data_IF_373654134448
#
_entry.id   IF_373654134448
#
_cell.length_a   1.000
_cell.length_b   1.000
_cell.length_c   1.000
_cell.angle_alpha   90.00
_cell.angle_beta   90.00
_cell.angle_gamma   90.00
#
_symmetry.space_group_name_H-M   'P 1'
#
loop_
_entity.id
_entity.type
_entity.pdbx_description
1 polymer ?
#
# COMPACT_ATOMS: atom_id res chain seq x y z
N UNK A 1 -12.48 -14.06 5.62
CA UNK A 1 -12.03 -12.79 4.48
C UNK A 1 -11.00 -13.12 3.89
N UNK A 2 -10.85 -12.26 2.63
CA UNK A 2 -9.66 -11.71 1.55
C UNK A 2 -10.20 -10.23 1.58
N UNK A 3 -8.75 -10.01 1.53
CA UNK A 3 -8.34 -8.59 1.49
C UNK A 3 -7.49 -8.38 0.25
N UNK A 4 -7.46 -7.51 -0.62
CA UNK A 4 -6.10 -7.19 -1.86
C UNK A 4 -6.11 -5.61 -1.21
N UNK A 5 -4.89 -5.70 -0.96
CA UNK A 5 -4.16 -4.04 -1.48
C UNK A 5 -3.42 -3.71 -2.39
N UNK A 6 -3.56 -2.90 -2.53
CA UNK A 6 -2.97 -1.80 -3.48
C UNK A 6 -2.17 -0.77 -3.12
N UNK A 7 -0.45 -0.78 -3.40
CA UNK A 7 0.57 0.74 -2.96
C UNK A 7 0.26 1.03 -4.70
N UNK A 8 0.41 2.62 -4.85
CA UNK A 8 0.65 2.87 -5.97
C UNK A 8 1.32 4.22 -6.03
N UNK A 9 2.28 4.84 -6.05
CA UNK A 9 2.93 6.21 -6.52
C UNK A 9 2.15 6.36 -7.88
N UNK A 10 1.64 7.47 -7.99
CA UNK A 10 1.08 8.08 -9.36
C UNK A 10 1.78 8.74 -9.47
N UNK A 11 2.81 9.74 -8.89
CA UNK A 11 3.63 10.59 -9.40
C UNK A 11 2.53 11.96 -10.27
N UNK A 12 1.85 12.47 -9.78
CA UNK A 12 0.92 12.96 -10.20
C UNK A 12 0.15 12.91 -11.32
N UNK A 13 0.10 12.17 -11.88
CA UNK A 13 -0.88 11.72 -12.87
C UNK A 13 -2.32 11.86 -12.76
N UNK A 14 -3.05 11.92 -13.83
CA UNK A 14 -4.58 11.82 -13.56
C UNK A 14 -4.86 10.49 -14.23
N UNK A 15 -6.09 9.67 -13.67
CA UNK A 15 -6.50 8.63 -13.88
C UNK A 15 -6.81 8.38 -15.20
N UNK A 16 -7.30 9.57 -16.13
CA UNK A 16 -7.83 9.51 -17.51
C UNK A 16 -6.84 8.60 -18.45
N UNK A 17 -7.44 7.59 -19.17
CA UNK A 17 -7.29 6.47 -20.43
C UNK A 17 -6.21 5.33 -19.18
N UNK A 18 -6.36 5.06 -18.14
CA UNK A 18 -5.78 4.10 -17.75
C UNK A 18 -6.93 2.83 -17.02
N UNK A 19 -6.48 1.82 -17.91
CA UNK A 19 -7.42 0.57 -16.90
C UNK A 19 -6.75 0.09 -15.58
N UNK A 20 -7.86 -0.01 -14.79
CA UNK A 20 -7.55 -0.28 -13.59
C UNK A 20 -7.87 -1.95 -13.40
N UNK A 21 -8.19 -2.74 -14.49
CA UNK A 21 -8.82 -4.23 -14.01
C UNK A 21 -7.62 -4.70 -14.04
N UNK A 22 -6.70 -4.88 -14.70
CA UNK A 22 -5.56 -5.57 -14.04
C UNK A 22 -5.04 -5.43 -12.84
N UNK A 23 -4.71 -4.17 -12.15
CA UNK A 23 -4.45 -3.47 -11.17
C UNK A 23 -4.94 -4.57 -9.84
N UNK A 24 -6.74 -4.41 -10.23
CA UNK A 24 -7.49 -5.31 -9.12
C UNK A 24 -7.75 -7.02 -9.30
N UNK A 25 -6.78 -7.26 -10.39
CA UNK A 25 -6.81 -8.93 -10.95
C UNK A 25 -8.43 -9.06 -10.98
N UNK A 26 -8.94 -8.40 -11.95
CA UNK A 26 -10.23 -7.98 -12.58
C UNK A 26 -10.85 -7.91 -14.15
N UNK A 27 -11.14 -8.76 -14.64
CA UNK A 27 -11.79 -8.80 -16.06
C UNK A 27 -12.21 -8.01 -16.85
N UNK A 28 -11.96 -7.61 -17.92
CA UNK A 28 -12.95 -6.04 -18.58
C UNK A 28 -14.18 -6.65 -18.93
N UNK A 29 -15.18 -8.43 -18.57
CA UNK A 29 -16.02 -8.28 -18.22
C UNK A 29 -16.23 -9.25 -16.87
N UNK A 30 -17.19 -8.15 -16.44
CA UNK A 30 -17.25 -8.27 -14.63
C UNK A 30 -18.13 -10.15 -14.01
N UNK A 31 -18.81 -10.55 -15.59
CA UNK A 31 -19.16 -12.04 -15.23
C UNK A 31 -18.24 -12.88 -15.32
N UNK A 32 -16.84 -12.40 -16.17
CA UNK A 32 -15.74 -13.34 -15.87
C UNK A 32 -14.95 -13.44 -15.01
N UNK A 33 -15.30 -12.44 -13.81
CA UNK A 33 -13.94 -12.23 -12.67
C UNK A 33 -14.19 -13.58 -11.93
N UNK A 34 -12.83 -14.23 -12.01
CA UNK A 34 -12.58 -15.62 -11.57
C UNK A 34 -12.99 -15.40 -9.93
N UNK A 35 -12.20 -14.33 -9.28
CA UNK A 35 -11.88 -14.45 -7.79
C UNK A 35 -11.94 -12.98 -7.77
N UNK A 36 -12.83 -12.43 -6.36
CA UNK A 36 -13.40 -11.60 -5.99
C UNK A 36 -13.03 -10.82 -4.05
N UNK A 37 -12.22 -10.54 -3.33
CA UNK A 37 -11.30 -10.09 -2.55
C UNK A 37 -13.34 -9.74 -1.53
N UNK A 38 -13.38 -9.95 -0.31
CA UNK A 38 -14.23 -8.84 0.39
C UNK A 38 -13.99 -7.81 0.90
N UNK A 39 -12.79 -7.86 0.36
CA UNK A 39 -12.39 -5.86 0.53
C UNK A 39 -11.57 -5.56 -0.51
N UNK A 40 -11.36 -4.83 -0.62
CA UNK A 40 -10.26 -3.57 -2.03
C UNK A 40 -9.97 -2.70 -0.78
N UNK A 41 -8.29 -2.67 -0.79
CA UNK A 41 -7.74 -1.57 -0.22
C UNK A 41 -6.44 -0.85 -1.59
N UNK A 42 -7.35 0.45 -1.73
CA UNK A 42 -6.13 1.18 -2.48
C UNK A 42 -5.67 2.18 -1.76
N UNK A 43 -4.21 2.27 -1.92
CA UNK A 43 -3.48 3.42 -0.88
C UNK A 43 -2.21 4.11 -2.48
N UNK A 44 -2.60 5.17 -2.12
CA UNK A 44 -1.91 6.24 -3.98
C UNK A 44 -1.33 6.85 -3.14
N UNK A 45 -0.20 7.55 -3.88
CA UNK A 45 0.58 8.50 -3.16
C UNK A 45 1.15 9.45 -4.54
N UNK A 46 1.42 10.55 -4.19
CA UNK A 46 1.68 11.42 -5.10
C UNK A 46 0.17 11.88 -6.19
N UNK A 47 -0.97 11.92 -5.64
CA UNK A 47 -1.97 12.27 -6.25
C UNK A 47 -2.01 13.89 -6.70
N UNK A 48 -2.56 14.35 -7.77
CA UNK A 48 -2.22 15.71 -8.29
C UNK A 48 -3.46 16.26 -7.46
N UNK A 49 -3.14 17.19 -6.49
CA UNK A 49 -3.84 18.24 -5.50
C UNK A 49 -4.13 19.89 -6.18
N UNK A 50 -4.26 19.39 -7.11
CA UNK A 50 -4.98 20.63 -8.13
C UNK A 50 -6.19 21.47 -6.99
N UNK A 51 -6.19 22.63 -6.86
CA UNK A 51 -7.41 22.88 -5.93
C UNK A 51 -8.46 23.51 -6.92
N UNK A 52 -9.59 22.00 -7.03
CA UNK A 52 -10.27 22.46 -7.84
C UNK A 52 -11.17 22.98 -6.52
N UNK A 53 -11.33 24.31 -6.87
CA UNK A 53 -12.32 25.82 -6.39
C UNK A 53 -13.10 24.84 -4.96
N UNK A 54 -12.41 25.57 -3.94
CA UNK A 54 -13.49 24.98 -2.22
C UNK A 54 -14.80 25.13 -2.76
N UNK A 55 -15.53 25.48 -3.11
CA UNK A 55 -17.17 26.05 -3.41
C UNK A 55 -17.50 24.25 -4.04
N UNK A 56 -16.56 23.62 -4.68
CA UNK A 56 -17.33 22.56 -5.41
C UNK A 56 -16.57 21.35 -4.62
N UNK A 57 -15.80 21.09 -3.40
CA UNK A 57 -15.18 20.65 -2.63
C UNK A 57 -15.78 19.60 -1.77
N UNK A 58 -17.16 19.80 -1.62
CA UNK A 58 -18.05 19.05 -0.54
C UNK A 58 -18.39 17.78 -1.27
N UNK A 59 -18.94 18.11 -2.38
CA UNK A 59 -19.75 16.81 -3.01
C UNK A 59 -18.75 15.97 -4.49
N UNK A 60 -18.23 15.90 -4.65
CA UNK A 60 -17.12 15.20 -5.23
C UNK A 60 -16.25 14.37 -5.41
N UNK A 61 -16.19 13.02 -5.18
CA UNK A 61 -15.01 12.58 -5.17
C UNK A 61 -13.88 12.78 -5.91
N UNK A 62 -12.57 12.77 -5.69
CA UNK A 62 -11.21 13.18 -6.52
C UNK A 62 -11.67 12.12 -7.45
N UNK A 63 -10.83 12.64 -8.81
CA UNK A 63 -11.04 11.52 -10.05
C UNK A 63 -10.29 9.72 -9.77
N UNK A 64 -9.49 9.77 -9.00
CA UNK A 64 -9.05 8.65 -8.55
C UNK A 64 -10.02 8.19 -8.17
N UNK A 65 -10.34 8.10 -6.67
CA UNK A 65 -11.76 7.73 -6.05
C UNK A 65 -13.23 7.40 -7.17
N UNK A 66 -13.21 8.17 -8.10
CA UNK A 66 -14.40 7.84 -8.78
C UNK A 66 -14.22 6.77 -9.74
N UNK A 67 -12.96 7.02 -10.55
CA UNK A 67 -12.23 6.03 -11.53
C UNK A 67 -12.97 4.25 -10.32
N UNK A 68 -11.75 4.20 -9.47
CA UNK A 68 -12.15 3.45 -9.06
C UNK A 68 -13.65 3.16 -8.55
N UNK A 69 -14.44 3.61 -7.86
CA UNK A 69 -16.16 3.64 -7.88
C UNK A 69 -16.69 3.00 -8.77
N UNK A 70 -16.17 3.72 -10.09
CA UNK A 70 -16.99 2.89 -11.43
C UNK A 70 -16.79 1.51 -11.32
N UNK A 71 -15.29 1.45 -11.13
CA UNK A 71 -14.93 -0.25 -11.84
C UNK A 71 -15.53 -1.18 -10.37
N UNK A 72 -15.46 -0.94 -9.52
CA UNK A 72 -15.43 -1.68 -8.40
C UNK A 72 -17.29 -1.80 -7.97
N UNK A 73 -18.50 -0.39 -8.25
CA UNK A 73 -19.26 -0.72 -8.03
C UNK A 73 -20.39 -1.44 -9.07
N UNK A 74 -20.17 -1.68 -10.19
CA UNK A 74 -20.96 -2.43 -11.09
C UNK A 74 -20.40 -3.96 -10.58
N UNK A 75 -19.44 -4.22 -9.62
CA UNK A 75 -18.79 -5.72 -9.28
C UNK A 75 -19.83 -5.51 -7.91
N UNK A 76 -20.62 -4.98 -7.46
CA UNK A 76 -21.41 -5.14 -5.78
C UNK A 76 -20.47 -4.56 -4.26
N UNK A 77 -19.68 -3.70 -5.11
CA UNK A 77 -19.17 -3.45 -3.81
C UNK A 77 -19.27 -1.71 -3.78
N UNK A 78 -18.97 -1.36 -2.53
CA UNK A 78 -19.19 -0.24 -2.09
C UNK A 78 -18.07 0.58 -1.36
N UNK A 79 -17.73 1.70 -1.53
CA UNK A 79 -16.66 2.91 -0.79
C UNK A 79 -17.58 2.92 0.81
N UNK A 80 -16.67 2.41 1.35
CA UNK A 80 -16.52 2.65 3.32
C UNK A 80 -16.04 3.66 3.48
N UNK A 81 -14.85 3.66 2.93
CA UNK A 81 -14.16 5.41 3.61
C UNK A 81 -13.28 5.26 2.72
N UNK A 82 -12.66 6.62 2.52
CA UNK A 82 -11.88 7.27 2.04
C UNK A 82 -11.59 8.26 2.64
N UNK A 83 -9.86 8.63 2.74
CA UNK A 83 -8.75 9.03 3.59
C UNK A 83 -8.24 9.94 2.86
N UNK A 84 -8.15 11.12 2.61
CA UNK A 84 -6.77 12.02 2.22
C UNK A 84 -5.93 13.04 2.65
N UNK A 85 -4.84 13.07 2.25
CA UNK A 85 -4.05 13.88 3.01
C UNK A 85 -2.55 14.48 2.26
N UNK A 86 -2.30 15.52 1.65
CA UNK A 86 -1.26 15.90 1.17
C UNK A 86 -0.57 14.73 0.47
N UNK A 87 -1.43 14.63 -1.05
CA UNK A 87 -0.85 13.64 -1.96
C UNK A 87 -1.18 12.17 -1.65
N UNK A 88 -1.58 12.05 -0.41
CA UNK A 88 -2.21 10.51 -0.04
C UNK A 88 -3.22 10.21 0.29
N UNK A 89 -3.98 9.23 -0.78
CA UNK A 89 -5.36 8.55 -0.61
C UNK A 89 -5.28 7.27 -0.34
N UNK A 90 -6.38 6.83 0.55
CA UNK A 90 -6.79 5.61 0.96
C UNK A 90 -8.48 5.53 0.92
N UNK A 91 -8.31 4.59 0.15
CA UNK A 91 -9.69 4.17 -0.20
C UNK A 91 -10.25 2.50 0.46
N UNK A 92 -10.98 2.18 1.16
CA UNK A 92 -11.40 1.12 1.49
C UNK A 92 -12.96 0.80 0.88
N UNK A 93 -12.75 -0.21 -0.25
CA UNK A 93 -13.74 -0.90 -0.72
C UNK A 93 -14.50 -2.30 0.22
N UNK A 94 -15.80 -2.57 0.64
CA UNK A 94 -15.90 -3.90 0.91
C UNK A 94 -17.04 -4.46 0.22
N UNK A 95 -17.61 -5.85 -0.16
CA UNK A 95 -18.67 -6.25 -0.72
C UNK A 95 -19.76 -5.70 0.11
N UNK A 96 -20.95 -5.22 -0.41
CA UNK A 96 -22.33 -4.83 0.01
C UNK A 96 -22.64 -6.04 1.64
N UNK A 97 -22.56 -6.84 1.65
CA UNK A 97 -22.65 -7.69 2.57
C UNK A 97 -21.65 -7.79 3.70
N UNK A 98 -21.01 -7.13 4.26
CA UNK A 98 -20.22 -7.29 5.28
C UNK A 98 -20.42 -5.68 5.92
N UNK A 99 -21.17 -4.84 5.07
CA UNK A 99 -21.39 -3.19 5.81
C UNK A 99 -22.50 -3.19 6.95
N UNK A 100 -23.14 -4.37 7.83
CA UNK A 100 -23.74 -4.12 9.26
C UNK A 100 -22.81 -4.79 9.90
N UNK A 101 -21.68 -5.08 9.61
CA UNK A 101 -20.03 -5.78 10.39
C UNK A 101 -19.45 -4.46 10.31
N UNK A 102 -19.11 -3.38 9.71
CA UNK A 102 -18.45 -2.48 9.79
C UNK A 102 -18.38 -0.93 10.59
N UNK A 103 -17.28 -0.43 11.33
CA UNK A 103 -17.21 0.62 12.47
C UNK A 103 -15.86 1.04 12.13
N UNK A 104 -16.08 2.92 11.82
CA UNK A 104 -15.49 3.56 11.87
C UNK A 104 -14.34 4.43 12.37
N UNK A 105 -13.33 5.19 12.03
CA UNK A 105 -12.82 5.93 12.87
C UNK A 105 -11.35 6.29 12.14
N UNK A 106 -10.52 7.60 12.31
CA UNK A 106 -9.46 8.31 11.63
C UNK A 106 -8.44 9.37 13.01
N UNK A 107 -7.08 9.31 12.01
CA UNK A 107 -6.45 10.62 12.54
C UNK A 107 -4.72 9.91 11.80
N UNK A 108 -4.14 10.76 10.80
CA UNK A 108 -2.51 10.81 11.04
C UNK A 108 -1.46 10.56 10.41
N UNK A 109 -1.01 10.09 9.21
CA UNK A 109 -1.11 9.11 8.31
C UNK A 109 -2.89 8.53 8.07
N UNK A 110 -2.46 7.98 7.11
CA UNK A 110 -3.92 7.99 6.09
C UNK A 110 -4.27 6.27 6.48
N UNK A 111 -5.09 6.29 7.86
CA UNK A 111 -5.43 5.13 8.02
C UNK A 111 -6.70 4.92 8.22
N UNK A 112 -7.56 3.61 8.00
CA UNK A 112 -8.70 3.05 8.49
C UNK A 112 -8.84 2.13 9.32
N UNK A 113 -9.48 1.93 10.35
CA UNK A 113 -9.93 0.84 11.15
C UNK A 113 -11.25 1.24 11.25
N UNK A 114 -11.00 -0.49 11.28
CA UNK A 114 -12.83 -1.00 11.53
C UNK A 114 -13.10 -2.25 12.18
N UNK A 115 -13.94 -2.86 12.64
CA UNK A 115 -14.37 -4.11 13.66
C UNK A 115 -14.84 -4.68 12.26
N UNK A 116 -14.33 -5.85 11.98
CA UNK A 116 -15.10 -7.10 11.48
C UNK A 116 -15.22 -8.45 12.18
N UNK A 117 -16.81 -8.65 12.11
CA UNK A 117 -16.93 -9.83 12.92
C UNK A 117 -16.24 -10.01 14.45
N UNK A 118 -16.13 -8.84 14.58
CA UNK A 118 -15.59 -8.98 16.40
C UNK A 118 -14.04 -8.50 16.19
N UNK A 119 -13.27 -8.76 15.45
CA UNK A 119 -12.29 -8.35 14.81
C UNK A 119 -11.92 -7.00 14.70
N UNK A 120 -10.50 -6.12 15.40
CA UNK A 120 -10.11 -5.26 15.13
C UNK A 120 -9.09 -5.34 13.82
N UNK A 121 -9.56 -4.27 13.04
CA UNK A 121 -8.92 -4.64 11.62
C UNK A 121 -8.21 -2.62 11.61
N UNK A 122 -6.71 -2.47 11.72
CA UNK A 122 -6.31 -1.20 11.00
C UNK A 122 -5.13 -1.43 9.98
N UNK A 123 -5.70 -0.38 9.23
CA UNK A 123 -5.10 -0.11 7.66
C UNK A 123 -4.47 0.94 7.72
N UNK A 124 -3.22 1.19 6.94
CA UNK A 124 -2.03 2.01 7.78
C UNK A 124 -1.23 2.31 6.27
N UNK A 125 -1.83 3.73 5.42
CA UNK A 125 -1.16 3.97 4.10
C UNK A 125 -0.04 4.88 4.55
N UNK A 126 1.15 4.69 4.04
CA UNK A 126 2.33 5.67 4.40
C UNK A 126 3.45 6.11 3.27
N UNK A 127 3.67 7.63 3.48
CA UNK A 127 4.79 8.03 2.58
C UNK A 127 5.65 8.42 3.30
N UNK A 128 7.24 7.47 3.55
CA UNK A 128 8.46 7.74 3.64
C UNK A 128 9.14 8.87 3.85
N UNK A 129 10.57 9.09 4.27
CA UNK A 129 11.31 10.32 3.68
C UNK A 129 11.91 9.74 2.24
N UNK A 130 12.15 10.17 1.26
CA UNK A 130 12.91 9.90 0.16
C UNK A 130 14.38 10.03 0.30
N UNK A 131 15.17 9.47 -0.84
CA UNK A 131 16.47 9.36 -1.09
C UNK A 131 17.03 8.16 -0.45
N UNK A 132 18.47 7.80 -0.82
CA UNK A 132 19.06 6.76 -0.21
C UNK A 132 19.49 6.68 0.92
N UNK A 133 20.20 7.59 1.05
CA UNK A 133 20.86 8.38 2.74
C UNK A 133 20.14 8.76 3.56
N UNK A 134 18.86 8.41 3.22
CA UNK A 134 17.29 9.58 4.26
C UNK A 134 16.74 7.76 5.28
N UNK A 135 18.24 6.98 5.25
CA UNK A 135 17.34 5.73 5.98
C UNK A 135 16.93 6.00 7.38
N UNK A 136 17.82 6.91 8.58
CA UNK A 136 17.56 6.71 9.51
C UNK A 136 16.51 8.09 9.68
N UNK A 137 15.82 8.90 8.71
CA UNK A 137 14.37 10.07 8.76
C UNK A 137 13.35 9.05 8.10
N UNK A 138 13.55 7.67 7.65
CA UNK A 138 12.58 7.04 7.75
C UNK A 138 11.92 6.18 8.61
N UNK A 139 13.29 5.85 9.56
CA UNK A 139 13.19 5.41 10.58
C UNK A 139 11.96 5.98 11.51
N UNK A 140 12.80 7.34 11.92
CA UNK A 140 12.08 8.27 12.30
C UNK A 140 10.63 8.85 11.79
N UNK A 141 10.48 8.74 10.92
CA UNK A 141 8.59 8.89 10.36
C UNK A 141 7.90 7.39 10.69
N UNK A 142 8.48 6.75 10.78
CA UNK A 142 7.92 5.03 11.17
C UNK A 142 7.65 5.13 12.67
N UNK A 143 8.51 5.36 13.47
CA UNK A 143 8.30 5.60 15.00
C UNK A 143 7.53 6.71 15.34
N UNK A 144 7.48 8.14 15.01
CA UNK A 144 6.39 8.84 14.37
C UNK A 144 5.11 8.53 14.80
N UNK A 145 4.69 7.93 13.19
CA UNK A 145 3.89 7.60 13.37
C UNK A 145 3.27 6.66 14.22
N UNK A 146 3.75 5.26 14.63
CA UNK A 146 3.40 4.45 15.37
C UNK A 146 3.30 5.31 17.36
N UNK A 147 3.96 6.52 17.18
CA UNK A 147 3.95 7.00 18.85
C UNK A 147 2.43 8.18 18.67
N UNK A 148 2.65 8.87 17.52
CA UNK A 148 1.62 10.08 17.08
C UNK A 148 0.03 9.58 17.15
N UNK A 149 0.26 8.71 15.71
CA UNK A 149 -0.95 7.86 15.25
C UNK A 149 -2.00 7.19 16.83
N UNK A 150 -2.69 8.03 17.10
CA UNK A 150 -4.08 7.06 18.18
C UNK A 150 -5.23 6.91 17.91
N UNK A 151 -5.72 6.54 18.34
CA UNK A 151 -7.23 6.07 17.92
C UNK A 151 -7.94 6.06 19.06
N UNK A 152 -9.27 7.16 19.35
CA UNK A 152 -10.00 7.61 20.07
C UNK A 152 -11.43 6.27 20.60
N UNK A 153 -10.87 5.03 20.76
CA UNK A 153 -11.23 3.77 21.07
C UNK A 153 -10.29 3.26 22.31
N UNK A 154 -11.47 2.55 23.06
CA UNK A 154 -10.81 2.18 24.58
C UNK A 154 -9.94 1.07 24.60
N UNK A 155 -10.41 0.22 23.27
CA UNK A 155 -10.02 -1.19 23.31
C UNK A 155 -8.86 -1.14 22.14
N UNK A 156 -8.52 -0.35 21.50
CA UNK A 156 -7.38 -0.56 20.20
C UNK A 156 -7.13 1.24 20.34
N UNK A 157 -5.94 1.62 20.93
CA UNK A 157 -6.25 3.13 21.30
C UNK A 157 -4.56 3.52 20.31
N UNK A 158 -4.28 2.37 19.85
CA UNK A 158 -2.73 2.67 18.81
C UNK A 158 -3.02 1.68 17.28
N UNK A 159 -2.28 1.55 16.67
CA UNK A 159 -2.30 1.00 15.35
C UNK A 159 -1.77 -0.36 15.83
N UNK A 160 -0.85 -1.13 16.61
CA UNK A 160 -0.63 -2.23 17.57
C UNK A 160 -1.90 -3.03 18.38
N UNK A 161 -2.36 -2.40 18.68
CA UNK A 161 -3.55 -2.70 19.54
C UNK A 161 -4.64 -2.97 18.91
N UNK A 162 -4.28 -3.10 17.50
CA UNK A 162 -5.62 -4.05 16.41
C UNK A 162 -5.14 -5.70 16.27
N UNK A 163 -5.85 -6.22 16.18
CA UNK A 163 -6.01 -7.97 15.96
C UNK A 163 -5.05 -8.17 14.41
N UNK A 164 -5.64 -7.34 13.30
CA UNK A 164 -4.83 -6.93 12.33
C UNK A 164 -4.30 -5.48 12.10
N UNK A 165 -3.07 -5.65 11.52
CA UNK A 165 -2.34 -4.71 11.12
C UNK A 165 -2.43 -4.66 9.53
N UNK A 166 -2.60 -3.88 8.92
CA UNK A 166 -1.75 -3.79 7.38
C UNK A 166 -1.17 -2.84 6.94
N UNK A 167 -0.40 -2.48 7.13
CA UNK A 167 0.88 -1.02 6.33
C UNK A 167 1.33 -1.68 5.09
N UNK A 168 1.24 -0.28 4.13
CA UNK A 168 1.80 -0.50 3.18
C UNK A 168 1.43 1.17 2.76
N UNK A 169 2.47 0.70 1.23
CA UNK A 169 2.88 2.63 0.96
C UNK A 169 4.09 2.21 0.39
N UNK A 170 4.49 3.79 -0.53
CA UNK A 170 6.27 4.29 -0.96
C UNK A 170 6.46 4.39 0.86
N UNK A 171 6.97 3.22 1.17
CA UNK A 171 7.69 3.45 2.25
C UNK A 171 9.43 3.94 2.11
N UNK A 172 10.10 4.06 0.48
CA UNK A 172 11.18 4.52 0.21
C UNK A 172 12.12 4.12 0.40
N UNK A 173 12.22 3.03 1.21
CA UNK A 173 13.74 1.81 1.77
C UNK A 173 14.19 1.76 0.18
N UNK A 174 15.87 2.26 0.26
CA UNK A 174 16.64 1.62 -0.96
C UNK A 174 17.24 0.65 -0.66
N UNK A 175 18.21 0.39 -1.57
CA UNK A 175 19.30 -1.03 -1.16
C UNK A 175 20.63 -0.16 -0.78
N UNK A 176 21.17 -0.74 0.29
CA UNK A 176 22.41 -0.26 0.99
C UNK A 176 23.40 -0.35 0.15
N UNK A 177 24.77 0.19 0.21
CA UNK A 177 26.33 0.63 -0.72
C UNK A 177 25.94 1.18 -1.76
N UNK A 178 25.48 2.42 -1.52
CA UNK A 178 25.71 3.74 -2.45
C UNK A 178 26.49 3.52 -3.29
N UNK A 179 27.77 3.46 -2.65
CA UNK A 179 29.13 3.96 -3.54
C UNK A 179 29.49 2.44 -3.84
N UNK A 180 28.70 1.35 -3.30
CA UNK A 180 29.22 -0.26 -4.25
C UNK A 180 28.49 -0.89 -5.23
N UNK A 181 26.90 -0.10 -4.92
CA UNK A 181 26.68 -0.95 -6.11
C UNK A 181 25.65 0.26 -7.24
N UNK A 182 26.06 0.65 -8.01
CA UNK A 182 25.53 1.75 -9.13
C UNK A 182 24.34 1.35 -9.87
N UNK A 183 23.53 2.11 -10.31
CA UNK A 183 22.31 1.90 -10.80
C UNK A 183 22.45 1.18 -11.91
N UNK A 184 23.40 0.53 -12.65
CA UNK A 184 23.58 -0.47 -13.65
C UNK A 184 24.07 -1.36 -13.43
N UNK A 185 24.74 -1.64 -12.41
CA UNK A 185 24.80 -2.77 -11.90
C UNK A 185 23.45 -3.58 -10.92
N UNK A 186 22.96 -2.88 -10.65
CA UNK A 186 21.71 -3.11 -10.12
C UNK A 186 20.77 -3.47 -11.11
N UNK A 187 20.78 -2.82 -11.90
CA UNK A 187 19.62 -3.48 -13.49
C UNK A 187 20.04 -4.34 -14.11
N UNK A 188 21.39 -4.74 -14.16
CA UNK A 188 22.29 -6.24 -14.51
C UNK A 188 21.88 -6.98 -13.91
N UNK A 189 21.82 -7.16 -12.66
CA UNK A 189 21.32 -8.12 -11.37
C UNK A 189 20.56 -8.42 -11.70
N UNK A 190 19.18 -7.49 -11.97
CA UNK A 190 17.95 -7.82 -12.31
C UNK A 190 17.71 -8.73 -13.31
N UNK A 191 17.94 -8.44 -14.52
CA UNK A 191 18.40 -8.97 -15.79
C UNK A 191 18.82 -10.62 -15.59
N UNK A 192 20.04 -10.64 -14.56
CA UNK A 192 20.39 -11.83 -14.58
C UNK A 192 19.23 -12.91 -13.26
N UNK A 193 18.55 -12.28 -13.09
CA UNK A 193 17.58 -12.80 -12.01
C UNK A 193 18.32 -13.16 -10.38
N UNK A 194 19.25 -12.18 -10.26
CA UNK A 194 19.95 -12.02 -8.78
C UNK A 194 18.98 -10.98 -8.05
N UNK A 195 17.92 -11.81 -7.81
CA UNK A 195 16.84 -10.77 -6.72
C UNK A 195 17.07 -10.83 -5.39
N UNK A 196 17.90 -12.08 -4.86
CA UNK A 196 18.08 -12.57 -3.37
C UNK A 196 19.07 -12.05 -3.19
N UNK A 197 20.72 -11.45 -3.84
CA UNK A 197 21.31 -11.08 -3.43
C UNK A 197 21.09 -9.48 -3.49
N UNK A 198 20.72 -9.01 -4.19
CA UNK A 198 19.65 -7.49 -4.07
C UNK A 198 18.63 -7.25 -2.94
N UNK A 199 18.03 -8.63 -2.53
CA UNK A 199 17.43 -8.37 -1.43
C UNK A 199 18.33 -7.99 -0.05
N UNK A 200 19.31 -9.42 -0.16
CA UNK A 200 19.94 -8.80 1.04
C UNK A 200 20.95 -7.53 1.55
N UNK A 201 20.82 -6.94 0.29
CA UNK A 201 20.82 -5.48 0.45
C UNK A 201 19.78 -4.52 0.64
N UNK A 202 18.78 -5.17 0.66
CA UNK A 202 17.60 -3.81 1.25
C UNK A 202 17.54 -3.29 2.40
N UNK A 203 17.17 -2.27 2.17
CA UNK A 203 17.29 -1.45 3.77
C UNK A 203 16.35 -1.93 4.77
N UNK A 204 14.89 -2.21 3.94
CA UNK A 204 13.72 -2.39 4.56
C UNK A 204 14.04 -3.94 5.58
N UNK A 205 14.23 -4.61 5.17
CA UNK A 205 14.74 -5.97 5.15
C UNK A 205 15.92 -5.52 6.44
N UNK A 206 16.69 -5.01 6.49
CA UNK A 206 17.85 -4.91 7.18
C UNK A 206 17.13 -4.11 8.51
N UNK A 207 16.88 -3.35 8.58
CA UNK A 207 16.22 -2.80 10.10
C UNK A 207 15.14 -3.21 10.47
N UNK A 208 14.01 -4.38 9.70
CA UNK A 208 13.57 -5.26 10.63
C UNK A 208 14.24 -6.25 11.16
N UNK A 209 15.43 -6.99 11.20
CA UNK A 209 15.99 -7.91 11.25
C UNK A 209 17.38 -7.11 12.44
N UNK A 210 17.40 -5.96 12.45
CA UNK A 210 17.99 -5.22 13.42
C UNK A 210 17.10 -4.67 14.36
N UNK A 211 15.96 -4.84 14.43
CA UNK A 211 14.66 -4.66 15.59
C UNK A 211 14.61 -2.80 15.62
N UNK A 212 15.26 -1.99 14.40
CA UNK A 212 14.93 -0.71 14.35
C UNK A 212 13.71 0.26 13.89
N UNK A 213 12.67 -0.84 13.41
CA UNK A 213 11.51 -0.25 12.28
C UNK A 213 10.50 -1.59 12.13
N UNK A 214 9.35 -1.53 12.12
CA UNK A 214 8.35 -2.81 11.65
C UNK A 214 8.39 -4.23 12.00
N UNK A 215 9.01 -4.02 13.63
CA UNK A 215 9.69 -5.64 14.24
C UNK A 215 8.32 -6.09 14.46
N UNK A 216 6.87 -5.42 14.82
CA UNK A 216 5.39 -6.12 14.83
C UNK A 216 4.63 -6.47 13.34
N UNK A 217 5.48 -6.48 12.50
CA UNK A 217 5.19 -6.88 10.92
C UNK A 217 6.09 -7.51 10.01
N UNK A 218 5.13 -8.60 9.77
CA UNK A 218 5.68 -9.53 8.64
C UNK A 218 5.33 -9.46 7.06
N UNK A 219 6.23 -9.15 6.51
CA UNK A 219 6.71 -9.09 5.31
C UNK A 219 6.98 -10.54 4.12
N UNK A 220 6.34 -11.19 2.97
CA UNK A 220 7.28 -11.82 2.17
C UNK A 220 8.12 -11.28 2.16
N UNK A 221 9.07 -11.80 1.31
CA UNK A 221 10.13 -10.86 0.45
C UNK A 221 9.72 -11.18 -1.01
N UNK A 222 9.55 -10.05 -1.20
CA UNK A 222 9.38 -9.75 -2.93
C UNK A 222 10.54 -10.43 -3.71
N UNK A 223 9.80 -11.23 -4.37
CA UNK A 223 9.84 -12.45 -5.95
C UNK A 223 9.96 -11.56 -7.08
N UNK A 224 9.83 -10.09 -6.80
CA UNK A 224 9.65 -9.57 -7.98
C UNK A 224 11.06 -8.05 -8.31
N UNK A 225 11.25 -7.84 -9.59
CA UNK A 225 11.90 -6.93 -9.49
C UNK A 225 11.78 -5.84 -9.00
N UNK A 226 12.97 -4.61 -8.44
CA UNK A 226 12.83 -3.17 -8.02
C UNK A 226 11.31 -2.43 -8.73
N UNK A 227 10.08 -2.09 -7.68
CA UNK A 227 9.45 -0.99 -8.53
C UNK A 227 10.00 0.33 -8.66
N UNK A 228 10.75 0.83 -7.76
CA UNK A 228 11.65 2.07 -8.72
C UNK A 228 12.73 1.87 -9.16
N UNK A 229 13.17 3.07 -10.22
CA UNK A 229 12.41 4.01 -10.54
C UNK A 229 12.09 3.64 -12.22
N UNK A 230 11.52 3.55 -12.31
CA UNK A 230 11.24 3.39 -14.43
C UNK A 230 11.17 4.96 -15.15
N UNK A 231 11.66 5.10 -16.15
CA UNK A 231 11.21 6.32 -16.99
C UNK A 231 9.99 6.25 -17.66
N UNK A 232 9.22 7.43 -17.77
CA UNK A 232 7.63 7.37 -17.72
C UNK A 232 7.09 7.02 -18.54
N UNK A 233 6.07 6.02 -18.72
CA UNK A 233 5.35 5.35 -19.76
C UNK A 233 6.40 4.33 -20.50
N UNK A 234 7.58 3.71 -19.57
CA UNK A 234 8.13 2.71 -19.97
C UNK A 234 8.28 1.26 -18.76
N UNK A 235 9.21 0.18 -19.30
CA UNK A 235 9.25 -0.35 -18.18
C UNK A 235 11.08 -0.93 -17.73
N UNK A 236 11.45 0.24 -18.49
CA UNK A 236 12.95 0.93 -18.48
C UNK A 236 13.46 1.49 -17.36
N UNK A 237 14.08 1.27 -16.28
CA UNK A 237 14.59 2.21 -15.14
C UNK A 237 15.47 3.20 -15.85
N UNK A 238 14.84 4.11 -14.71
CA UNK A 238 15.01 5.65 -14.71
C UNK A 238 17.11 5.32 -13.65
N UNK A 239 17.97 5.07 -14.63
CA UNK A 239 19.19 5.02 -14.15
C UNK A 239 19.86 6.08 -13.68
N UNK A 240 18.84 7.23 -13.59
CA UNK A 240 19.40 8.60 -12.54
C UNK A 240 19.31 8.48 -11.31
N UNK A 241 18.95 7.12 -10.69
CA UNK A 241 18.45 6.85 -9.54
C UNK A 241 18.64 5.55 -9.52
N UNK A 242 18.96 4.79 -8.24
CA UNK A 242 19.21 3.20 -8.04
C UNK A 242 17.71 2.83 -7.71
N UNK A 243 17.62 1.07 -8.92
CA UNK A 243 16.60 1.02 -8.70
C UNK A 243 16.51 0.69 -7.37
N UNK A 244 15.34 0.05 -6.73
CA UNK A 244 14.33 -0.17 -4.85
C UNK A 244 13.64 -0.53 -4.98
N UNK A 245 12.90 -1.18 -4.10
CA UNK A 245 11.85 -1.42 -3.72
C UNK A 245 10.83 -0.83 -2.76
N UNK A 246 10.39 0.35 -3.37
CA UNK A 246 10.30 1.29 -2.61
C UNK A 246 8.41 1.41 -1.97
N UNK A 247 8.03 0.53 -2.93
CA UNK A 247 6.51 0.02 -2.96
C UNK A 247 6.34 -1.18 -2.09
N UNK A 248 5.87 -1.25 -0.78
CA UNK A 248 5.92 -2.41 -0.06
C UNK A 248 4.86 -2.51 1.11
N UNK A 249 4.20 -4.42 1.28
CA UNK A 249 3.41 -3.97 2.18
C UNK A 249 3.29 -5.31 2.83
N UNK A 250 3.19 -4.71 4.14
CA UNK A 250 3.23 -5.56 5.46
C UNK A 250 2.14 -5.87 5.99
N UNK A 251 2.16 -6.45 7.35
CA UNK A 251 1.20 -7.12 7.81
C UNK A 251 1.46 -7.71 9.41
N UNK A 252 0.40 -7.45 10.36
CA UNK A 252 0.96 -8.12 11.53
C UNK A 252 -0.09 -9.61 11.33
N UNK A 253 0.67 -10.14 12.43
CA UNK A 253 -0.16 -11.95 12.48
C UNK A 253 -0.62 -11.81 13.90
N UNK A 254 -1.87 -11.90 13.52
CA UNK A 254 -3.01 -11.61 15.28
C UNK A 254 -2.18 -12.65 16.32
N UNK A 255 -2.57 -12.15 17.00
CA UNK A 255 -2.05 -12.66 18.01
C UNK A 255 -3.17 -13.65 18.92
N UNK A 256 -3.23 -14.95 19.30
CA UNK A 256 -4.31 -16.20 19.27
C UNK A 256 -4.39 -15.68 21.02
N UNK A 257 -5.46 -14.50 21.26
CA UNK A 257 -5.60 -14.22 22.88
C UNK A 257 -7.14 -14.80 22.95
N UNK A 258 -8.06 -14.73 21.83
CA UNK A 258 -9.20 -15.08 22.06
C UNK A 258 -9.60 -16.40 22.51
N UNK A 259 -10.32 -16.78 23.21
CA UNK A 259 -10.47 -18.36 24.01
C UNK A 259 -11.23 -19.63 23.30
N UNK A 260 -11.69 -18.90 22.14
CA UNK A 260 -12.85 -19.29 21.67
C UNK A 260 -12.70 -19.28 20.24
N UNK A 261 -11.92 -18.28 19.55
CA UNK A 261 -11.47 -18.03 18.03
C UNK A 261 -10.06 -18.04 17.65
N UNK A 262 -9.49 -18.88 16.91
CA UNK A 262 -8.14 -19.16 16.15
C UNK A 262 -8.29 -17.98 15.34
N UNK A 263 -7.54 -16.98 15.11
CA UNK A 263 -7.31 -15.78 14.18
C UNK A 263 -5.60 -16.23 13.58
N UNK A 264 -5.62 -16.16 12.05
CA UNK A 264 -4.62 -16.36 11.73
C UNK A 264 -4.98 -15.60 10.38
N UNK A 265 -3.50 -14.95 9.41
CA UNK A 265 -3.62 -14.60 8.42
C UNK A 265 -2.59 -15.23 7.53
N UNK A 266 -3.33 -15.22 6.10
CA UNK A 266 -2.13 -16.02 4.74
C UNK A 266 -1.97 -15.10 3.84
N UNK A 267 -0.87 -14.74 3.38
CA UNK A 267 -0.28 -13.97 2.17
C UNK A 267 -0.89 -15.36 1.09
N UNK A 268 -1.78 -14.83 0.37
CA UNK A 268 -1.85 -15.69 -0.57
C UNK A 268 -0.39 -14.96 -2.18
N UNK A 269 -0.49 -13.93 -2.39
CA UNK A 269 0.01 -13.53 -3.23
C UNK A 269 0.85 -12.16 -3.11
N UNK A 270 2.01 -11.59 -3.97
CA UNK A 270 2.57 -10.51 -4.03
C UNK A 270 3.16 -10.47 -4.99
N UNK A 271 3.01 -8.85 -5.54
CA UNK A 271 3.60 -9.04 -7.00
C UNK A 271 3.70 -7.99 -7.36
N UNK A 272 4.50 -7.15 -8.66
CA UNK A 272 5.02 -6.06 -8.88
C UNK A 272 3.85 -5.88 -10.28
N UNK A 273 3.28 -4.96 -11.14
CA UNK A 273 2.47 -4.17 -11.94
C UNK A 273 3.14 -3.87 -12.81
N UNK A 274 4.06 -4.14 -13.77
CA UNK A 274 5.01 -3.62 -14.81
C UNK A 274 4.55 -2.77 -15.59
N UNK A 275 3.26 -2.97 -16.09
CA UNK A 275 2.34 -2.76 -17.08
C UNK A 275 1.86 -1.96 -17.55
N UNK A 276 1.60 -0.47 -16.54
CA UNK A 276 0.98 0.70 -16.14
C UNK A 276 1.95 1.66 -17.73
N UNK A 277 2.21 1.06 -18.56
CA UNK A 277 2.96 1.65 -19.92
C UNK A 277 1.51 1.78 -20.87
N UNK A 278 1.41 2.90 -21.59
CA UNK A 278 0.20 3.12 -22.21
C UNK A 278 -1.36 2.79 -22.05
N UNK A 279 -2.38 3.56 -21.90
CA UNK A 279 -3.34 3.99 -22.88
C UNK A 279 -2.87 5.25 -23.14
N UNK A 280 -2.95 5.37 -24.72
CA UNK A 280 -2.92 6.48 -25.35
C UNK A 280 -3.97 7.54 -25.21
#
# INVERSE_FOLDING_TARGET
MTVYIVTWNVSTKYPEGIALNNLLGLENNPENDLYRPDFYVIGLQEINSQPQSVVKGLFKDDPWTQKFKELLNIRGYITIKTEQMQGLLVILFAKKQHLLHIREGNKGAVSIRFSLYGCSVCIVNAHLAAHDHMLDERVKDYEKIVEEHKFHVKTTTDIFAHDYVFWFGDLNFRLTGESTSPPEQIRDMVEQDKLDELIAKDQLKLVRQQERAFTELTERTPAFPPTFKFERGTSEYDLKRRPAWTDRVLYKEPENIYKNAELSAEQTSYRSHPGYIDLN
#
